data_IF_318714503754
#
_entry.id   IF_318714503754
#
_cell.length_a   1.000
_cell.length_b   1.000
_cell.length_c   1.000
_cell.angle_alpha   90.00
_cell.angle_beta   90.00
_cell.angle_gamma   90.00
#
_symmetry.space_group_name_H-M   'P 1'
#
loop_
_entity.id
_entity.type
_entity.pdbx_description
1 polymer ?
#
# COMPACT_ATOMS: atom_id res chain seq x y z
N UNK A 1 37.58 42.66 -45.47
CA UNK A 1 36.21 43.43 -44.34
C UNK A 1 34.77 42.92 -44.78
N UNK A 2 34.18 42.60 -44.08
CA UNK A 2 34.34 41.58 -42.73
C UNK A 2 33.65 40.74 -42.82
N UNK A 3 34.04 39.05 -42.35
CA UNK A 3 32.84 37.77 -42.10
C UNK A 3 32.07 38.41 -40.47
N UNK A 4 31.20 38.20 -41.09
CA UNK A 4 29.82 38.23 -39.42
C UNK A 4 30.09 36.86 -39.13
N UNK A 5 31.36 36.35 -37.84
CA UNK A 5 30.77 35.51 -37.18
C UNK A 5 29.45 35.70 -36.29
N UNK A 6 28.49 34.52 -37.10
CA UNK A 6 27.40 34.04 -36.16
C UNK A 6 27.65 32.56 -35.60
N UNK A 7 28.61 33.19 -34.62
CA UNK A 7 28.96 31.89 -33.78
C UNK A 7 27.74 31.03 -33.34
N UNK A 8 27.67 29.50 -34.23
CA UNK A 8 26.29 28.79 -33.74
C UNK A 8 27.00 27.83 -32.24
N UNK A 9 26.70 29.02 -31.17
CA UNK A 9 27.20 28.22 -30.14
C UNK A 9 26.00 27.25 -29.80
N UNK A 10 26.41 25.73 -30.20
CA UNK A 10 26.40 24.58 -29.87
C UNK A 10 26.07 23.81 -28.11
N UNK A 11 24.79 24.54 -27.43
CA UNK A 11 24.10 24.07 -26.56
C UNK A 11 23.15 23.84 -26.95
N UNK A 12 22.69 22.83 -27.21
CA UNK A 12 20.58 22.52 -27.47
C UNK A 12 20.78 23.06 -25.47
N UNK A 13 19.43 23.74 -25.43
CA UNK A 13 18.80 24.29 -23.97
C UNK A 13 19.26 22.67 -23.13
N UNK A 14 19.40 22.42 -21.84
CA UNK A 14 19.90 21.53 -21.01
C UNK A 14 18.04 21.25 -20.29
N UNK A 15 17.07 20.92 -20.87
CA UNK A 15 15.77 20.97 -20.89
C UNK A 15 15.12 19.85 -19.59
N UNK A 16 16.53 18.85 -19.61
CA UNK A 16 16.55 18.21 -18.14
C UNK A 16 16.86 18.42 -16.73
N UNK A 17 17.93 19.75 -16.89
CA UNK A 17 18.11 20.44 -15.79
C UNK A 17 17.58 21.87 -15.24
N UNK A 18 16.16 22.10 -16.11
CA UNK A 18 15.61 22.82 -15.87
C UNK A 18 14.50 22.47 -14.73
N UNK A 19 14.47 21.68 -13.94
CA UNK A 19 13.61 20.97 -13.27
C UNK A 19 12.85 21.99 -12.17
N UNK A 20 11.41 21.74 -12.91
CA UNK A 20 10.16 22.91 -12.21
C UNK A 20 10.57 22.63 -10.51
N UNK A 21 10.52 24.06 -10.05
CA UNK A 21 10.61 23.98 -8.68
C UNK A 21 10.26 22.75 -7.61
N UNK A 22 8.67 22.36 -8.36
CA UNK A 22 7.97 22.20 -7.46
C UNK A 22 8.07 20.12 -7.19
N UNK A 23 9.23 20.03 -7.91
CA UNK A 23 9.84 18.43 -8.49
C UNK A 23 11.44 18.43 -7.33
N UNK A 24 11.25 19.54 -6.88
CA UNK A 24 12.20 19.83 -5.93
C UNK A 24 12.30 18.96 -4.32
N UNK A 25 10.50 19.29 -4.35
CA UNK A 25 10.01 18.36 -2.97
C UNK A 25 9.66 16.96 -3.35
N UNK A 26 11.33 16.13 -3.19
CA UNK A 26 11.01 14.88 -3.30
C UNK A 26 10.06 13.97 -2.71
N UNK A 27 8.80 13.31 -3.20
CA UNK A 27 8.05 12.85 -2.56
C UNK A 27 8.58 11.29 -2.31
N UNK A 28 8.86 11.24 -1.07
CA UNK A 28 9.56 9.62 -0.72
C UNK A 28 7.91 8.81 -0.33
N UNK A 29 7.85 7.76 -0.72
CA UNK A 29 7.10 6.65 -0.32
C UNK A 29 7.24 6.52 1.14
N UNK A 30 5.98 6.46 2.19
CA UNK A 30 6.07 6.34 3.83
C UNK A 30 5.38 5.01 4.17
N UNK A 31 5.84 4.34 5.14
CA UNK A 31 4.93 3.25 5.92
C UNK A 31 3.50 3.85 5.67
N UNK A 32 2.69 2.69 5.93
CA UNK A 32 1.49 2.96 6.64
C UNK A 32 1.25 2.85 8.22
N UNK A 33 2.38 1.78 8.82
CA UNK A 33 2.28 2.15 10.63
C UNK A 33 2.58 3.58 11.18
N UNK A 34 1.96 3.85 11.94
CA UNK A 34 2.24 5.05 12.90
C UNK A 34 3.10 4.66 13.46
N UNK A 35 3.58 3.92 14.15
CA UNK A 35 4.29 3.58 15.38
C UNK A 35 5.75 3.80 14.25
N UNK A 36 5.50 3.18 13.14
CA UNK A 36 7.26 3.51 12.10
C UNK A 36 6.94 4.48 11.56
N UNK A 37 5.72 5.60 11.37
CA UNK A 37 6.32 6.81 10.74
C UNK A 37 6.74 8.15 11.62
N UNK A 38 5.82 7.66 12.64
CA UNK A 38 6.63 8.72 14.09
C UNK A 38 7.90 8.42 14.88
N UNK A 39 7.93 7.43 14.79
CA UNK A 39 9.94 7.00 15.01
C UNK A 39 11.04 8.13 15.13
N UNK A 40 11.21 8.65 16.04
CA UNK A 40 12.30 9.17 15.64
C UNK A 40 13.60 8.78 15.64
N UNK A 41 13.57 7.66 16.48
CA UNK A 41 14.83 6.86 16.27
C UNK A 41 14.90 5.78 15.36
N UNK A 42 15.89 5.36 15.01
CA UNK A 42 15.92 3.44 13.99
C UNK A 42 15.03 2.75 14.93
N UNK A 43 14.40 1.56 14.28
CA UNK A 43 13.52 0.86 14.80
C UNK A 43 14.49 -0.87 14.67
N UNK A 44 14.66 -1.16 16.55
CA UNK A 44 15.21 -2.33 16.51
C UNK A 44 13.81 -3.32 16.49
N UNK A 45 14.39 -5.02 16.21
CA UNK A 45 13.78 -6.08 16.49
C UNK A 45 12.40 -6.24 17.87
N UNK A 46 13.07 -5.76 18.83
CA UNK A 46 12.51 -5.31 20.23
C UNK A 46 11.06 -4.38 19.88
N UNK A 47 11.77 -3.19 18.93
CA UNK A 47 10.52 -2.27 18.67
C UNK A 47 9.08 -2.78 17.62
N UNK A 48 9.87 -3.21 16.75
CA UNK A 48 8.92 -3.98 15.43
C UNK A 48 8.18 -5.21 16.22
N UNK A 49 8.41 -5.71 17.56
CA UNK A 49 8.00 -6.57 17.98
C UNK A 49 6.87 -6.65 18.95
N UNK A 50 7.04 -5.36 19.31
CA UNK A 50 5.83 -5.04 20.43
C UNK A 50 4.46 -3.92 19.38
N UNK A 51 4.97 -3.96 18.09
CA UNK A 51 4.15 -3.15 17.51
C UNK A 51 2.38 -4.14 17.41
N UNK A 52 1.28 -3.75 17.84
CA UNK A 52 0.15 -4.78 17.46
C UNK A 52 -0.43 -5.07 16.62
N UNK A 53 -0.10 -6.19 16.30
CA UNK A 53 -0.85 -6.77 14.64
C UNK A 53 -1.91 -7.66 14.85
N UNK A 54 -2.22 -7.93 16.24
CA UNK A 54 -3.35 -8.74 16.65
C UNK A 54 -3.62 -9.67 15.91
N UNK A 55 -2.75 -10.54 15.81
CA UNK A 55 -2.11 -11.81 14.37
C UNK A 55 -3.60 -13.35 14.41
N UNK A 56 -4.04 -13.18 15.68
CA UNK A 56 -5.50 -13.77 15.35
C UNK A 56 -7.20 -13.23 15.32
N UNK A 57 -7.01 -11.93 14.72
CA UNK A 57 -8.07 -11.29 14.63
C UNK A 57 -9.05 -11.79 13.39
N UNK A 58 -9.80 -12.22 12.95
CA UNK A 58 -10.39 -12.85 11.87
C UNK A 58 -11.72 -11.92 11.72
N UNK A 59 -11.76 -11.55 10.68
CA UNK A 59 -13.28 -10.60 10.82
C UNK A 59 -14.44 -12.20 10.24
N UNK A 60 -15.32 -12.42 10.73
CA UNK A 60 -16.55 -13.18 10.47
C UNK A 60 -16.60 -12.58 9.46
N UNK A 61 -17.31 -13.37 8.49
CA UNK A 61 -18.37 -13.48 7.20
C UNK A 61 -19.88 -13.47 7.52
N UNK A 62 -20.32 -12.36 8.13
CA UNK A 62 -21.77 -12.22 8.22
C UNK A 62 -22.16 -12.21 7.23
N UNK A 63 -22.66 -11.65 6.00
CA UNK A 63 -23.12 -11.26 4.82
C UNK A 63 -22.93 -12.14 4.06
N UNK A 64 -23.92 -11.70 2.87
CA UNK A 64 -24.09 -12.46 1.66
C UNK A 64 -22.32 -12.23 0.39
N UNK A 65 -22.27 -11.23 0.77
CA UNK A 65 -20.83 -10.75 -0.21
C UNK A 65 -20.03 -10.90 0.71
N UNK A 66 -20.23 -10.76 2.37
CA UNK A 66 -18.75 -11.21 2.88
C UNK A 66 -18.30 -12.68 2.72
N UNK A 67 -19.36 -13.76 2.80
CA UNK A 67 -19.18 -15.69 2.23
C UNK A 67 -18.15 -14.77 0.95
N UNK A 68 -19.18 -14.40 0.03
CA UNK A 68 -18.42 -14.59 -1.10
C UNK A 68 -17.18 -14.20 -1.06
N UNK A 69 -16.53 -12.94 -0.52
CA UNK A 69 -15.20 -12.39 -0.33
C UNK A 69 -14.28 -13.54 0.14
N UNK A 70 -14.61 -14.29 1.30
CA UNK A 70 -13.83 -15.41 2.08
C UNK A 70 -14.13 -16.50 1.63
N UNK A 71 -14.98 -16.90 0.93
CA UNK A 71 -14.45 -18.10 -0.01
C UNK A 71 -13.70 -17.58 -1.47
N UNK A 72 -13.93 -16.75 -1.99
CA UNK A 72 -12.38 -16.50 -3.15
C UNK A 72 -11.65 -16.22 -2.70
N UNK A 73 -11.24 -15.48 -1.61
CA UNK A 73 -9.31 -16.12 -0.92
C UNK A 73 -9.17 -17.08 -0.61
N UNK A 74 -10.29 -17.97 -0.09
CA UNK A 74 -9.76 -19.29 0.00
C UNK A 74 -9.33 -20.07 -0.89
N UNK A 75 -10.25 -19.99 -2.07
CA UNK A 75 -9.86 -20.76 -3.08
C UNK A 75 -8.47 -20.22 -3.97
N UNK A 76 -8.28 -18.32 -4.16
CA UNK A 76 -6.84 -18.33 -4.60
C UNK A 76 -5.63 -18.71 -3.97
N UNK A 77 -5.82 -19.65 -2.83
CA UNK A 77 -4.92 -19.90 -1.58
C UNK A 77 -4.90 -21.26 -2.35
N UNK A 78 -5.08 -21.75 -3.01
CA UNK A 78 -4.76 -23.30 -2.77
C UNK A 78 -3.97 -23.46 -3.72
N UNK A 79 -3.80 -22.80 -5.52
CA UNK A 79 -3.06 -22.75 -6.28
C UNK A 79 -1.84 -22.09 -5.68
N UNK A 80 -2.00 -21.23 -4.85
CA UNK A 80 -0.65 -20.22 -4.76
C UNK A 80 0.14 -21.13 -4.20
N UNK A 81 -0.43 -21.84 -2.59
CA UNK A 81 0.46 -22.47 -1.24
C UNK A 81 0.76 -23.98 -2.42
N UNK A 82 0.04 -24.25 -3.45
CA UNK A 82 0.88 -25.34 -4.04
C UNK A 82 2.02 -25.25 -5.10
N UNK A 83 1.79 -24.05 -5.68
CA UNK A 83 2.74 -23.55 -6.86
C UNK A 83 4.23 -22.97 -5.65
N UNK A 84 3.87 -22.13 -4.85
CA UNK A 84 5.22 -22.45 -4.15
C UNK A 84 5.86 -23.04 -2.78
N UNK A 85 4.98 -23.47 -2.36
CA UNK A 85 5.31 -24.67 -1.30
C UNK A 85 6.02 -23.41 -0.26
N UNK A 86 7.12 -23.89 0.51
CA UNK A 86 8.07 -22.95 0.84
C UNK A 86 8.89 -22.12 0.18
N UNK A 87 9.28 -21.74 -0.83
CA UNK A 87 9.41 -20.90 -1.37
C UNK A 87 9.04 -19.49 -1.13
N UNK A 88 9.22 -18.94 0.45
CA UNK A 88 8.52 -17.64 0.75
C UNK A 88 8.76 -16.50 0.19
N UNK A 89 10.19 -16.33 -0.03
CA UNK A 89 10.82 -14.73 -0.70
C UNK A 89 10.02 -14.46 -2.37
N UNK A 90 10.21 -15.88 -3.12
CA UNK A 90 9.24 -16.44 -4.57
C UNK A 90 7.87 -15.58 -4.10
N UNK A 91 7.04 -16.36 -3.62
CA UNK A 91 5.83 -16.17 -3.00
C UNK A 91 5.67 -14.70 -2.34
N UNK A 92 6.37 -14.20 -1.96
CA UNK A 92 6.41 -12.25 -1.50
C UNK A 92 6.42 -12.22 -2.95
N UNK A 93 7.85 -12.00 -3.55
CA UNK A 93 8.08 -10.97 -4.96
C UNK A 93 6.42 -11.73 -5.78
N UNK A 94 5.97 -12.76 -5.93
CA UNK A 94 4.61 -12.62 -6.93
C UNK A 94 3.42 -12.04 -6.22
N UNK A 95 3.19 -12.11 -5.14
CA UNK A 95 2.05 -11.80 -4.27
C UNK A 95 2.23 -10.36 -4.28
N UNK A 96 2.91 -9.79 -3.91
CA UNK A 96 3.14 -8.49 -3.88
C UNK A 96 2.98 -7.40 -5.06
N UNK A 97 3.02 -8.10 -6.13
CA UNK A 97 2.87 -7.66 -7.54
C UNK A 97 1.25 -7.38 -7.77
N UNK A 98 0.47 -8.55 -6.69
CA UNK A 98 -0.91 -8.46 -6.67
C UNK A 98 -1.71 -7.47 -5.70
N UNK A 99 -1.09 -7.47 -4.92
CA UNK A 99 -1.13 -6.55 -3.45
C UNK A 99 -1.38 -5.14 -3.69
N UNK A 100 -0.24 -4.50 -4.58
CA UNK A 100 -0.41 -3.17 -5.30
C UNK A 100 -1.24 -2.77 -5.78
N UNK A 101 -2.17 -3.71 -6.39
CA UNK A 101 -3.40 -3.46 -7.46
C UNK A 101 -4.47 -2.96 -7.31
N UNK A 102 -5.09 -3.34 -5.74
CA UNK A 102 -6.67 -2.90 -5.05
C UNK A 102 -6.37 -1.75 -5.11
N UNK A 103 -5.68 -1.23 -4.26
CA UNK A 103 -5.59 0.46 -3.61
C UNK A 103 -5.75 1.56 -5.11
N UNK A 104 -5.10 0.90 -5.64
CA UNK A 104 -4.75 1.61 -7.16
C UNK A 104 -6.10 1.68 -8.17
N UNK A 105 -6.48 0.48 -8.58
CA UNK A 105 -8.05 0.71 -8.45
C UNK A 105 -9.19 1.24 -8.11
N UNK A 106 -9.17 1.02 -6.64
CA UNK A 106 -10.29 1.65 -5.76
C UNK A 106 -9.53 3.18 -5.70
N UNK A 107 -8.90 3.58 -5.67
CA UNK A 107 -8.63 4.94 -5.86
C UNK A 107 -8.71 5.68 -7.22
N UNK A 108 -8.60 4.89 -8.37
CA UNK A 108 -9.13 5.31 -9.95
C UNK A 108 -10.49 5.21 -9.96
N UNK A 109 -11.37 4.74 -9.17
CA UNK A 109 -12.63 4.30 -9.80
C UNK A 109 -13.43 5.58 -8.68
N UNK A 110 -12.56 5.43 -7.20
CA UNK A 110 -13.23 6.77 -6.57
C UNK A 110 -13.14 8.44 -6.83
N UNK A 111 -11.95 8.41 -7.28
CA UNK A 111 -11.60 9.59 -8.13
C UNK A 111 -12.03 9.88 -9.76
N UNK A 112 -12.47 9.00 -10.42
CA UNK A 112 -13.42 9.38 -11.59
C UNK A 112 -15.33 9.48 -11.09
N UNK A 113 -15.30 8.76 -9.65
CA UNK A 113 -16.90 9.17 -9.29
C UNK A 113 -16.38 10.41 -8.63
N UNK A 114 -15.81 11.22 -7.71
CA UNK A 114 -15.65 12.28 -7.51
C UNK A 114 -15.91 13.65 -8.52
N UNK A 115 -15.23 13.25 -9.58
CA UNK A 115 -14.86 13.90 -10.75
C UNK A 115 -16.53 14.12 -11.54
N UNK A 116 -17.00 13.03 -12.18
CA UNK A 116 -18.33 12.72 -12.68
C UNK A 116 -19.30 13.61 -11.52
N UNK A 117 -19.63 13.31 -10.48
CA UNK A 117 -20.49 13.46 -9.10
C UNK A 117 -19.86 15.38 -8.77
N UNK A 118 -19.05 15.66 -9.03
CA UNK A 118 -18.16 17.23 -8.82
C UNK A 118 -18.53 17.13 -7.20
N UNK A 119 -18.31 16.04 -6.30
CA UNK A 119 -18.17 16.23 -4.89
C UNK A 119 -17.11 15.29 -4.25
N UNK A 120 -16.91 15.88 -3.09
CA UNK A 120 -15.49 15.81 -2.35
C UNK A 120 -15.42 13.96 -2.35
N UNK A 121 -14.64 13.50 -1.84
CA UNK A 121 -13.91 12.05 -2.09
C UNK A 121 -14.29 11.18 -1.03
N UNK A 122 -13.97 12.12 0.49
CA UNK A 122 -14.12 11.72 1.92
C UNK A 122 -12.65 11.51 2.41
N UNK A 123 -12.13 11.88 1.53
CA UNK A 123 -10.42 11.27 2.22
C UNK A 123 -9.95 9.83 1.72
N UNK A 124 -10.55 9.40 1.19
CA UNK A 124 -10.25 7.63 0.78
C UNK A 124 -9.34 7.25 -0.75
N UNK A 125 -9.11 8.62 -1.81
CA UNK A 125 -8.14 8.28 -2.48
C UNK A 125 -6.48 8.43 -2.41
N UNK A 126 -6.53 9.00 -1.30
CA UNK A 126 -5.06 8.71 -0.80
C UNK A 126 -4.92 7.94 0.12
N UNK A 127 -5.73 7.29 0.50
CA UNK A 127 -5.27 6.18 1.49
C UNK A 127 -5.25 4.97 0.35
N UNK A 128 -5.55 4.78 -0.47
CA UNK A 128 -5.97 4.01 -0.86
C UNK A 128 -4.61 3.79 -2.02
N UNK A 129 -3.93 5.26 -2.49
CA UNK A 129 -2.80 5.14 -3.76
C UNK A 129 -1.68 5.24 -2.41
N UNK A 130 -1.99 5.48 -1.29
CA UNK A 130 -1.08 5.23 -0.33
C UNK A 130 -0.67 3.91 -0.12
N UNK A 131 -1.77 2.83 0.24
CA UNK A 131 -1.86 1.49 0.51
C UNK A 131 -0.96 0.92 -0.89
N UNK A 132 -1.62 1.25 -1.76
CA UNK A 132 -0.79 0.62 -3.34
C UNK A 132 0.38 0.65 -3.29
N UNK A 133 0.92 2.23 -3.07
CA UNK A 133 2.57 2.26 -2.63
C UNK A 133 3.47 1.41 -1.82
N UNK A 134 2.32 1.38 -0.64
CA UNK A 134 3.21 0.45 0.47
C UNK A 134 3.53 -0.66 0.07
N UNK A 135 2.53 -1.72 -0.65
CA UNK A 135 2.32 -2.79 -1.62
C UNK A 135 3.97 -2.67 -2.50
N UNK A 136 3.53 -2.12 -3.39
CA UNK A 136 4.40 -1.74 -4.41
C UNK A 136 6.14 -1.19 -3.32
N UNK A 137 6.50 -0.78 -1.78
CA UNK A 137 7.86 -1.07 -1.84
C UNK A 137 7.99 -2.33 -0.89
N UNK A 138 7.05 -3.00 -0.36
CA UNK A 138 7.19 -4.35 -0.21
C UNK A 138 7.98 -5.02 -1.08
N UNK A 139 7.28 -4.92 -2.30
CA UNK A 139 7.87 -5.91 -3.84
C UNK A 139 9.37 -5.35 -4.05
N UNK A 140 9.41 -4.05 -4.10
CA UNK A 140 10.75 -3.44 -4.20
C UNK A 140 11.90 -3.73 -3.36
N UNK A 141 11.52 -3.85 -1.98
CA UNK A 141 12.24 -4.45 -1.46
C UNK A 141 12.69 -6.06 -1.48
N UNK A 142 11.42 -7.15 -1.42
CA UNK A 142 11.87 -8.19 -2.43
C UNK A 142 12.34 -8.86 -2.96
N UNK A 143 12.50 -7.37 -4.18
CA UNK A 143 13.39 -7.80 -5.31
C UNK A 143 15.15 -7.66 -4.87
N UNK A 144 15.01 -6.69 -4.10
CA UNK A 144 16.52 -6.61 -3.88
C UNK A 144 17.03 -7.98 -3.61
N UNK A 145 16.16 -8.65 -2.77
CA UNK A 145 16.98 -10.09 -2.16
C UNK A 145 16.75 -11.23 -2.97
N UNK A 146 15.56 -11.29 -3.87
CA UNK A 146 15.02 -12.45 -5.08
C UNK A 146 14.50 -11.75 -6.29
N UNK A 147 15.64 -12.03 -7.14
CA UNK A 147 15.59 -11.08 -8.81
C UNK A 147 14.58 -12.38 -9.14
N UNK A 148 13.27 -12.42 -9.87
CA UNK A 148 12.50 -13.35 -10.71
C UNK A 148 13.01 -13.35 -11.57
N UNK A 149 13.38 -14.62 -12.31
CA UNK A 149 13.89 -15.02 -13.99
C UNK A 149 12.45 -14.80 -14.92
N UNK A 150 12.59 -14.68 -15.89
CA UNK A 150 11.85 -14.03 -17.44
C UNK A 150 10.06 -15.12 -17.12
N UNK A 151 10.83 -16.35 -16.72
CA UNK A 151 9.30 -17.22 -16.95
C UNK A 151 8.35 -16.39 -15.71
N UNK A 152 9.24 -16.29 -14.34
CA UNK A 152 8.46 -15.62 -13.07
C UNK A 152 7.96 -14.14 -13.45
N UNK A 153 8.43 -13.59 -14.35
CA UNK A 153 8.04 -12.54 -14.64
C UNK A 153 7.14 -12.58 -15.77
N UNK A 154 6.86 -13.04 -16.75
CA UNK A 154 6.18 -13.67 -17.85
C UNK A 154 4.57 -13.79 -16.88
N UNK A 155 4.84 -14.78 -15.45
CA UNK A 155 3.69 -15.34 -14.67
C UNK A 155 3.14 -14.11 -14.32
N UNK A 156 3.76 -13.19 -13.42
CA UNK A 156 3.53 -11.76 -13.25
C UNK A 156 2.95 -10.90 -13.94
N UNK A 157 3.32 -10.95 -14.99
CA UNK A 157 2.46 -10.51 -16.16
C UNK A 157 1.06 -10.84 -16.46
N UNK A 158 0.90 -12.06 -16.66
CA UNK A 158 -0.06 -12.29 -16.51
C UNK A 158 -1.24 -12.59 -15.72
N UNK A 159 -0.94 -13.00 -14.29
CA UNK A 159 -1.32 -12.73 -13.34
C UNK A 159 -1.66 -11.25 -12.72
N UNK A 160 -1.17 -10.37 -12.95
CA UNK A 160 -1.39 -9.36 -12.59
C UNK A 160 -2.38 -8.58 -13.80
N UNK A 161 -2.46 -8.99 -15.33
CA UNK A 161 -3.33 -8.57 -16.25
C UNK A 161 -4.43 -9.02 -16.07
N UNK A 162 -4.56 -10.03 -15.62
CA UNK A 162 -6.04 -10.69 -14.49
C UNK A 162 -6.77 -10.43 -13.94
N UNK A 163 -5.77 -10.25 -12.73
CA UNK A 163 -5.98 -10.02 -11.61
C UNK A 163 -6.89 -8.52 -11.63
N UNK A 164 -6.09 -7.54 -12.16
CA UNK A 164 -6.87 -5.93 -12.39
C UNK A 164 -8.28 -6.12 -13.37
N UNK A 165 -8.00 -6.81 -13.90
CA UNK A 165 -9.71 -6.79 -15.13
C UNK A 165 -10.88 -7.52 -13.93
N UNK A 166 -10.02 -8.95 -13.25
CA UNK A 166 -11.28 -9.04 -12.19
C UNK A 166 -11.88 -8.08 -11.51
N UNK A 167 -10.19 -7.48 -10.59
CA UNK A 167 -10.72 -6.98 -8.94
C UNK A 167 -11.16 -5.17 -10.14
N UNK A 168 -11.11 -4.87 -10.56
CA UNK A 168 -11.45 -3.64 -11.25
C UNK A 168 -13.16 -4.29 -11.72
N UNK A 169 -13.83 -4.52 -12.08
CA UNK A 169 -14.83 -5.14 -12.38
C UNK A 169 -15.62 -5.15 -11.23
N UNK A 170 -14.99 -6.18 -9.83
CA UNK A 170 -15.63 -6.31 -8.55
C UNK A 170 -16.08 -5.35 -8.45
N UNK A 171 -14.77 -3.86 -8.13
CA UNK A 171 -14.80 -2.89 -7.43
C UNK A 171 -15.79 -1.53 -7.67
N UNK A 172 -16.46 -1.77 -9.74
CA UNK A 172 -17.19 -1.42 -10.12
C UNK A 172 -18.60 -1.79 -9.83
N UNK A 173 -19.09 -3.03 -9.49
CA UNK A 173 -20.67 -3.81 -9.34
C UNK A 173 -20.29 -3.67 -8.00
N UNK A 174 -19.39 -4.07 -7.13
CA UNK A 174 -19.58 -4.40 -5.39
C UNK A 174 -17.99 -3.63 -4.81
N UNK A 175 -17.94 -2.51 -4.23
CA UNK A 175 -16.85 -1.89 -3.79
C UNK A 175 -16.85 -2.47 -2.53
N UNK A 176 -17.73 -2.20 -1.35
CA UNK A 176 -17.75 -3.54 -0.20
C UNK A 176 -16.89 -4.73 -0.45
N UNK A 177 -17.73 -5.68 -1.57
CA UNK A 177 -16.93 -7.06 -1.48
C UNK A 177 -15.54 -6.70 -1.78
N UNK A 178 -15.14 -5.83 -2.86
CA UNK A 178 -14.37 -5.99 -3.17
C UNK A 178 -12.98 -5.48 -2.00
N UNK A 179 -13.30 -4.16 -1.01
CA UNK A 179 -12.72 -3.70 0.13
C UNK A 179 -12.90 -5.31 1.35
N UNK A 180 -13.57 -6.36 1.05
CA UNK A 180 -13.53 -7.60 1.94
C UNK A 180 -12.94 -8.45 1.39
N UNK A 181 -12.54 -8.42 -0.12
CA UNK A 181 -11.86 -9.58 -0.54
C UNK A 181 -10.31 -9.47 0.30
N UNK A 182 -10.35 -7.51 0.06
CA UNK A 182 -8.36 -7.38 0.49
C UNK A 182 -8.27 -7.86 1.83
N UNK A 183 -8.92 -7.34 2.80
CA UNK A 183 -8.66 -7.63 3.89
C UNK A 183 -8.80 -8.95 4.21
N UNK A 184 -9.60 -9.90 3.45
CA UNK A 184 -9.36 -11.13 3.66
C UNK A 184 -7.85 -12.00 3.15
N UNK A 185 -7.43 -11.24 1.89
CA UNK A 185 -5.94 -11.14 1.31
C UNK A 185 -4.64 -10.77 2.64
N UNK A 186 -5.36 -9.78 3.41
CA UNK A 186 -4.27 -9.35 4.39
C UNK A 186 -4.04 -10.39 5.57
N UNK A 187 -5.59 -10.90 5.82
CA UNK A 187 -5.54 -11.68 7.05
C UNK A 187 -4.37 -13.03 6.85
N UNK A 188 -4.45 -13.61 5.33
CA UNK A 188 -3.65 -14.46 4.51
C UNK A 188 -2.62 -14.20 4.28
N UNK A 189 -2.15 -12.52 3.95
CA UNK A 189 -0.71 -12.14 4.15
C UNK A 189 -0.03 -12.60 5.56
N UNK A 190 -0.67 -12.12 6.61
CA UNK A 190 -0.21 -12.00 8.05
C UNK A 190 0.04 -13.52 8.53
N UNK A 191 -1.07 -14.51 8.17
CA UNK A 191 -0.63 -15.83 8.27
C UNK A 191 0.91 -16.54 7.38
N UNK A 192 0.86 -15.79 6.19
CA UNK A 192 1.94 -16.14 5.55
C UNK A 192 3.81 -15.64 6.20
N UNK A 193 3.73 -14.54 6.22
CA UNK A 193 4.58 -14.15 7.21
C UNK A 193 4.95 -14.26 8.85
N UNK A 194 4.21 -14.59 9.38
CA UNK A 194 4.04 -15.31 10.69
C UNK A 194 4.69 -16.77 10.06
N UNK A 195 4.46 -17.79 9.29
CA UNK A 195 5.04 -18.49 8.86
C UNK A 195 6.68 -17.88 8.57
N UNK A 196 6.54 -17.09 7.75
CA UNK A 196 7.80 -17.14 7.25
C UNK A 196 8.86 -17.15 8.54
N UNK A 197 8.53 -15.77 9.47
CA UNK A 197 9.33 -16.09 10.89
C UNK A 197 9.66 -17.16 11.25
N UNK A 198 8.69 -18.02 11.62
CA UNK A 198 8.74 -18.95 12.35
C UNK A 198 9.83 -19.76 11.66
N UNK A 199 10.11 -20.03 10.20
CA UNK A 199 11.28 -20.88 9.94
C UNK A 199 12.60 -20.08 9.66
N UNK A 200 12.49 -18.66 10.25
CA UNK A 200 13.40 -17.62 10.13
C UNK A 200 14.54 -18.09 12.01
N UNK A 201 13.18 -18.38 12.43
CA UNK A 201 13.08 -18.32 14.38
C UNK A 201 13.80 -19.97 14.45
N UNK A 202 13.53 -20.90 13.90
CA UNK A 202 14.17 -22.37 13.74
C UNK A 202 14.93 -22.19 13.25
N UNK A 203 15.70 -21.49 12.47
CA UNK A 203 17.30 -21.49 11.70
C UNK A 203 17.11 -22.27 10.28
N UNK A 204 15.68 -22.68 10.03
CA UNK A 204 15.62 -23.27 8.54
C UNK A 204 15.89 -22.31 7.29
N UNK A 205 15.68 -21.05 7.51
CA UNK A 205 16.39 -19.83 6.87
C UNK A 205 16.74 -18.63 7.12
N UNK A 206 17.92 -18.54 6.71
CA UNK A 206 19.11 -17.62 7.12
C UNK A 206 18.54 -16.55 7.37
N UNK A 207 18.94 -15.93 8.55
CA UNK A 207 18.84 -14.39 9.43
C UNK A 207 19.71 -13.75 8.70
N UNK A 208 19.66 -13.24 7.29
CA UNK A 208 20.49 -12.23 6.87
C UNK A 208 20.83 -11.03 7.66
N UNK A 209 21.78 -10.56 7.46
CA UNK A 209 21.84 -8.89 8.12
C UNK A 209 22.15 -8.12 6.88
N UNK A 210 22.43 -8.91 5.56
CA UNK A 210 22.33 -8.06 4.53
C UNK A 210 21.09 -7.75 3.67
N UNK A 211 20.44 -6.63 4.95
CA UNK A 211 19.45 -5.97 4.28
C UNK A 211 19.54 -5.13 3.23
N UNK A 212 18.27 -4.74 2.15
CA UNK A 212 18.52 -3.77 1.48
C UNK A 212 18.22 -2.78 1.88
N UNK A 213 19.16 -1.28 1.60
CA UNK A 213 19.04 -0.11 1.73
C UNK A 213 17.61 0.64 1.55
N UNK A 214 16.93 -0.09 0.54
CA UNK A 214 15.28 0.58 0.34
C UNK A 214 15.08 0.48 1.68
N UNK A 215 15.15 -0.96 2.08
CA UNK A 215 14.36 -1.24 3.99
C UNK A 215 14.80 -0.83 4.74
N UNK A 216 15.29 -0.16 4.60
CA UNK A 216 16.29 0.21 6.24
C UNK A 216 15.57 1.76 5.92
N UNK A 217 15.98 2.62 4.95
CA UNK A 217 15.59 3.43 5.19
C UNK A 217 13.83 4.02 5.00
N UNK A 218 13.00 3.11 4.05
CA UNK A 218 11.37 2.95 4.80
C UNK A 218 10.91 2.93 5.62
N UNK A 219 11.37 1.69 6.43
CA UNK A 219 10.83 1.17 7.16
C UNK A 219 11.61 1.65 8.85
N UNK A 220 12.63 2.86 8.34
CA UNK A 220 13.25 3.40 9.19
C UNK A 220 13.77 2.41 10.38
N UNK A 221 14.95 0.99 9.99
CA UNK A 221 15.45 0.04 10.24
C UNK A 221 16.68 0.85 10.67
N UNK A 222 17.36 -0.13 12.01
CA UNK A 222 18.57 0.31 12.43
C UNK A 222 19.54 -0.26 11.52
N UNK A 223 20.46 0.27 10.66
CA UNK A 223 21.34 -0.47 9.61
C UNK A 223 22.60 -0.95 10.45
N UNK A 224 22.95 -0.82 11.50
CA UNK A 224 23.86 -1.98 12.17
C UNK A 224 23.31 -3.07 12.62
N UNK A 225 22.01 -3.51 13.00
CA UNK A 225 21.32 -4.34 13.72
C UNK A 225 20.72 -5.36 12.94
N UNK A 226 19.53 -4.24 11.47
CA UNK A 226 18.99 -4.93 10.75
C UNK A 226 19.04 -5.95 10.62
N UNK A 227 17.92 -6.77 10.22
CA UNK A 227 18.00 -8.44 10.06
C UNK A 227 16.59 -8.74 8.56
N UNK A 228 16.78 -9.69 7.98
CA UNK A 228 15.98 -10.34 7.63
C UNK A 228 14.45 -10.12 8.09
N UNK A 229 14.43 -10.66 9.25
CA UNK A 229 13.43 -11.28 10.26
C UNK A 229 13.00 -9.52 10.57
N UNK A 230 13.93 -8.42 10.43
CA UNK A 230 13.10 -7.06 10.61
C UNK A 230 12.76 -6.34 9.78
N UNK A 231 12.84 -6.53 8.59
CA UNK A 231 11.78 -6.63 7.51
C UNK A 231 10.59 -7.52 7.32
N UNK A 232 10.88 -8.64 7.58
CA UNK A 232 9.22 -9.09 7.50
C UNK A 232 8.01 -8.88 8.79
N UNK A 233 8.87 -8.49 10.19
CA UNK A 233 8.32 -7.89 10.90
C UNK A 233 7.49 -6.46 10.50
N UNK A 234 8.24 -5.90 9.78
CA UNK A 234 8.29 -4.75 9.49
C UNK A 234 6.90 -4.75 8.26
N UNK A 235 6.97 -5.14 7.05
CA UNK A 235 6.23 -5.73 6.25
C UNK A 235 4.70 -6.57 6.69
N UNK A 236 4.69 -7.55 7.79
CA UNK A 236 4.00 -7.88 7.94
C UNK A 236 2.92 -6.90 9.53
N UNK A 237 3.54 -5.69 10.03
CA UNK A 237 2.94 -5.04 10.69
C UNK A 237 1.75 -3.61 9.30
N UNK A 238 2.55 -3.63 8.56
CA UNK A 238 1.72 -3.29 7.34
C UNK A 238 0.74 -3.47 6.34
N UNK A 239 0.61 -4.91 6.40
CA UNK A 239 -0.13 -5.96 6.06
C UNK A 239 -1.68 -5.63 7.63
N UNK A 240 -1.16 -5.65 8.69
CA UNK A 240 -2.30 -5.52 9.82
C UNK A 240 -2.71 -4.41 9.41
N UNK A 241 -2.24 -3.24 9.11
CA UNK A 241 -3.28 -2.04 8.80
C UNK A 241 -4.04 -1.85 7.57
N UNK A 242 -3.16 -2.98 6.57
CA UNK A 242 -4.07 -3.00 5.37
C UNK A 242 -5.06 -3.51 5.70
N UNK A 243 -5.18 -4.78 6.51
CA UNK A 243 -6.36 -5.94 6.80
C UNK A 243 -7.05 -4.82 7.38
N UNK A 244 -7.22 -4.18 8.55
CA UNK A 244 -7.98 -3.33 9.50
C UNK A 244 -8.80 -2.20 8.79
N UNK A 245 -7.89 -1.81 7.62
CA UNK A 245 -8.01 -0.32 7.14
C UNK A 245 -9.25 -0.86 5.85
N UNK A 246 -9.09 -2.35 5.52
CA UNK A 246 -9.95 -2.85 4.18
C UNK A 246 -11.45 -3.48 4.98
N UNK A 247 -11.09 -3.97 6.05
CA UNK A 247 -12.19 -4.89 6.63
C UNK A 247 -12.99 -3.33 7.07
N UNK A 248 -12.71 -2.31 7.36
CA UNK A 248 -13.17 -1.13 8.13
C UNK A 248 -13.77 -0.31 7.26
N UNK A 249 -13.12 0.23 5.91
CA UNK A 249 -13.71 0.21 4.62
C UNK A 249 -14.84 -0.07 4.04
N UNK A 250 -15.25 -2.09 4.16
CA UNK A 250 -16.47 -2.30 3.61
C UNK A 250 -17.15 -2.35 4.87
N UNK A 251 -17.14 -2.06 5.67
CA UNK A 251 -18.62 -1.94 6.82
C UNK A 251 -18.36 -0.29 6.61
N UNK A 252 -17.52 0.79 6.44
CA UNK A 252 -18.44 1.73 6.37
C UNK A 252 -19.23 2.25 4.92
N UNK A 253 -18.98 1.13 4.02
CA UNK A 253 -19.65 1.29 2.86
C UNK A 253 -21.33 0.79 3.23
N UNK A 254 -21.32 -0.18 4.01
CA UNK A 254 -22.37 -0.84 4.32
C UNK A 254 -23.21 0.27 5.22
N UNK A 255 -23.06 0.53 6.08
CA UNK A 255 -23.61 1.61 6.77
C UNK A 255 -23.89 2.91 6.31
N UNK A 256 -23.18 3.19 4.98
CA UNK A 256 -23.40 4.41 4.15
C UNK A 256 -22.91 5.73 4.54
N UNK A 257 -21.53 5.10 5.51
CA UNK A 257 -20.72 6.39 5.81
C UNK A 257 -19.00 6.67 5.25
N UNK A 258 -19.18 6.99 4.27
CA UNK A 258 -17.92 6.83 3.65
C UNK A 258 -17.24 8.21 3.39
N UNK A 259 -17.55 9.20 4.62
CA UNK A 259 -16.34 10.48 4.72
C UNK A 259 -15.92 10.20 5.94
N UNK A 260 -14.31 10.19 6.19
CA UNK A 260 -13.21 9.81 6.67
C UNK A 260 -12.91 10.92 7.43
N UNK A 261 -13.53 12.21 7.16
CA UNK A 261 -13.25 13.28 8.22
C UNK A 261 -13.91 13.91 8.96
N UNK A 262 -15.54 12.97 8.86
CA UNK A 262 -16.24 12.99 10.35
C UNK A 262 -15.47 12.74 11.62
N UNK A 263 -15.49 11.48 11.37
CA UNK A 263 -14.56 10.71 12.37
C UNK A 263 -13.33 11.30 12.73
N UNK A 264 -12.45 11.98 11.48
CA UNK A 264 -11.20 12.82 11.88
C UNK A 264 -11.54 13.61 12.72
N UNK A 265 -12.57 14.81 12.48
CA UNK A 265 -13.15 15.43 13.67
C UNK A 265 -13.76 15.36 14.81
N UNK A 266 -14.45 13.86 14.76
CA UNK A 266 -15.14 13.08 16.12
C UNK A 266 -13.59 12.94 17.06
N UNK A 267 -12.88 12.43 16.66
CA UNK A 267 -11.73 11.65 17.54
C UNK A 267 -10.57 13.19 17.85
N UNK A 268 -10.65 14.16 16.85
CA UNK A 268 -9.41 15.34 17.00
C UNK A 268 -10.33 16.31 17.98
N UNK A 269 -11.55 16.62 17.83
CA UNK A 269 -12.03 17.21 19.05
C UNK A 269 -11.36 17.04 19.93
N UNK A 270 -11.37 16.22 20.70
CA UNK A 270 -10.59 15.62 22.29
C UNK A 270 -9.23 15.90 21.93
N UNK A 271 -8.59 15.88 21.11
CA UNK A 271 -7.32 16.55 20.33
C UNK A 271 -7.03 17.84 19.90
N UNK A 272 -6.36 18.89 20.16
CA UNK A 272 -6.74 20.61 19.57
C UNK A 272 -5.11 20.73 18.71
N UNK A 273 -5.48 20.08 16.88
CA UNK A 273 -4.62 19.89 16.23
C UNK A 273 -5.61 19.54 15.13
N UNK A 274 -6.22 20.38 14.81
CA UNK A 274 -6.73 20.41 13.19
C UNK A 274 -5.85 21.59 12.32
N UNK A 275 -5.04 21.44 11.77
CA UNK A 275 -4.50 22.37 10.85
C UNK A 275 -4.81 22.06 9.26
N UNK A 276 -5.30 23.49 8.90
CA UNK A 276 -5.63 23.52 7.54
C UNK A 276 -5.27 22.35 6.47
N UNK A 277 -6.84 21.80 6.42
CA UNK A 277 -7.01 20.62 5.48
C UNK A 277 -8.47 21.13 4.90
N UNK A 278 -7.93 20.81 3.10
CA UNK A 278 -9.34 21.27 2.71
C UNK A 278 -10.32 20.34 2.87
N UNK A 279 -11.72 21.42 3.20
CA UNK A 279 -12.95 20.36 3.58
C UNK A 279 -13.13 20.17 5.24
N UNK A 280 -11.88 20.32 6.15
CA UNK A 280 -11.82 20.30 7.23
C UNK A 280 -12.00 21.66 7.54
N UNK A 281 -11.57 22.83 7.63
CA UNK A 281 -12.44 23.97 7.63
C UNK A 281 -13.41 24.70 6.95
N UNK A 282 -14.14 25.15 7.88
CA UNK A 282 -15.45 25.64 7.33
C UNK A 282 -15.38 26.69 5.94
N UNK A 283 -14.67 27.12 5.54
CA UNK A 283 -13.81 27.79 4.27
C UNK A 283 -14.32 27.32 3.15
N UNK A 284 -13.82 26.23 3.01
CA UNK A 284 -14.15 25.56 1.51
C UNK A 284 -15.21 24.60 1.43
N UNK A 285 -16.32 25.23 0.63
CA UNK A 285 -17.11 24.13 0.24
C UNK A 285 -17.34 23.17 -0.21
N UNK A 286 -18.20 22.07 0.41
CA UNK A 286 -17.94 20.77 -0.07
C UNK A 286 -18.86 20.40 -1.45
N UNK A 287 -19.68 21.37 -1.97
CA UNK A 287 -20.41 21.18 -3.25
C UNK A 287 -19.94 22.58 -3.84
N UNK A 288 -19.83 22.32 -5.13
CA UNK A 288 -19.47 23.25 -6.31
C UNK A 288 -21.01 23.84 -6.49
N UNK A 289 -20.98 25.05 -6.25
CA UNK A 289 -22.02 25.98 -6.51
C UNK A 289 -21.51 26.56 -7.59
N UNK A 290 -22.13 26.34 -8.97
CA UNK A 290 -22.00 27.36 -10.10
C UNK A 290 -22.64 28.63 -10.24
N UNK A 291 -22.37 29.60 -10.14
CA UNK A 291 -23.35 30.88 -10.68
C UNK A 291 -23.90 31.02 -11.96
N UNK A 292 -25.10 30.53 -11.73
CA UNK A 292 -26.04 30.44 -13.39
C UNK A 292 -25.17 32.01 -13.93
#
# INVERSE_FOLDING_TARGET
MQSANATINGKEPDVIHQIPEDLFYLHHPKPVRHEILESKTPLDSKALENIDISPDLHRQPVTWSDKIAFYTVRILRIPTDWFFKKKYIHRAVMLETVAAVPGMVGATIRHLRSLRKLQHDGGWIDHLLHEAENERMHLMTWMRISQPNWWERSLITLVQGGFYNMFFMLYLISPRTAHRVVGYLEEEAIVSYNSFLKEIDNGNLENSKNVPDIAIDYWNLDKNTATLRDVVLAVRADEATHRDTNHHFADRILVGHEDLREDIKRAFEDHDKTKKMAGLTNEAPEKWKWSK
#
